data_IF_012920433480
#
_entry.id   IF_012920433480
#
_cell.length_a   1.000
_cell.length_b   1.000
_cell.length_c   1.000
_cell.angle_alpha   90.00
_cell.angle_beta   90.00
_cell.angle_gamma   90.00
#
_symmetry.space_group_name_H-M   'P 1'
#
loop_
_entity.id
_entity.type
_entity.pdbx_description
1 polymer ?
#
# COMPACT_ATOMS: atom_id res chain seq x y z
N UNK A 1 5.16 -12.19 -13.91
CA UNK A 1 3.93 -12.17 -13.47
C UNK A 1 3.36 -13.71 -13.83
N UNK A 2 2.76 -14.80 -13.17
CA UNK A 2 2.92 -16.24 -13.09
C UNK A 2 1.66 -15.96 -14.07
N UNK A 3 1.94 -16.53 -15.33
CA UNK A 3 0.65 -17.10 -16.59
C UNK A 3 0.28 -18.53 -16.16
N UNK A 4 -1.23 -18.41 -15.63
CA UNK A 4 -2.07 -19.77 -15.30
C UNK A 4 -2.38 -20.64 -16.56
N UNK A 5 -2.20 -19.98 -17.61
CA UNK A 5 -2.41 -20.75 -19.20
C UNK A 5 -1.29 -21.48 -20.01
N UNK A 6 0.00 -20.85 -19.16
CA UNK A 6 1.56 -21.37 -19.78
C UNK A 6 2.45 -22.25 -18.61
N UNK A 7 1.16 -22.37 -17.34
CA UNK A 7 2.21 -22.42 -16.38
C UNK A 7 3.23 -21.79 -15.95
N UNK A 8 4.18 -20.90 -16.48
CA UNK A 8 5.09 -20.30 -16.46
C UNK A 8 5.26 -18.79 -16.41
N UNK A 9 6.26 -18.65 -15.24
CA UNK A 9 7.01 -17.31 -15.08
C UNK A 9 6.63 -16.22 -16.66
N UNK A 10 5.50 -15.81 -16.81
CA UNK A 10 6.18 -14.50 -17.62
C UNK A 10 7.23 -13.17 -17.40
N UNK A 11 8.22 -12.67 -18.08
CA UNK A 11 8.53 -11.59 -17.57
C UNK A 11 7.57 -10.45 -18.34
N UNK A 12 6.61 -10.34 -18.30
CA UNK A 12 6.33 -8.89 -18.72
C UNK A 12 7.32 -7.42 -18.06
N UNK A 13 7.07 -6.56 -19.21
CA UNK A 13 7.60 -5.38 -19.01
C UNK A 13 8.12 -5.27 -17.77
N UNK A 14 8.98 -5.46 -16.58
CA UNK A 14 9.92 -5.69 -15.55
C UNK A 14 9.11 -4.36 -14.91
N UNK A 15 8.24 -4.70 -14.08
CA UNK A 15 7.57 -4.34 -13.01
C UNK A 15 8.70 -3.61 -11.84
N UNK A 16 8.60 -2.18 -11.83
CA UNK A 16 9.43 -1.38 -10.60
C UNK A 16 9.37 -2.08 -9.22
N UNK A 17 10.36 -2.38 -8.48
CA UNK A 17 10.38 -3.05 -8.04
C UNK A 17 10.30 -1.79 -7.01
N UNK A 18 9.75 -2.12 -5.65
CA UNK A 18 9.05 -1.29 -4.05
C UNK A 18 10.42 -0.57 -3.93
N UNK A 19 9.77 1.28 -3.90
CA UNK A 19 11.07 2.07 -3.44
C UNK A 19 12.04 1.87 -2.23
N UNK A 20 11.15 1.07 -1.51
CA UNK A 20 11.75 0.87 -0.17
C UNK A 20 10.84 -0.65 0.17
N UNK A 21 12.18 -1.07 0.99
CA UNK A 21 11.80 -3.16 1.25
C UNK A 21 10.84 -2.75 2.64
N UNK A 22 10.44 -3.28 2.23
CA UNK A 22 9.48 -3.80 3.32
C UNK A 22 8.86 -5.57 3.38
N UNK A 23 9.01 -6.07 4.72
CA UNK A 23 8.25 -7.50 5.33
C UNK A 23 7.07 -6.86 5.79
N UNK A 24 5.97 -8.01 6.05
CA UNK A 24 5.19 -7.91 6.84
C UNK A 24 3.87 -6.99 6.53
N UNK A 25 4.07 -6.08 5.76
CA UNK A 25 2.58 -5.24 5.19
C UNK A 25 1.77 -5.99 4.33
N UNK A 26 1.08 -5.07 4.40
CA UNK A 26 -0.59 -5.88 3.74
C UNK A 26 -0.50 -4.94 2.35
N UNK A 27 -0.98 -5.06 1.30
CA UNK A 27 -2.04 -4.99 0.25
C UNK A 27 -3.04 -4.39 -0.11
N UNK A 28 -3.45 -4.18 -1.05
CA UNK A 28 -4.96 -4.04 -1.50
C UNK A 28 -4.87 -3.56 -2.68
N UNK A 29 -5.95 -4.05 -3.53
CA UNK A 29 -5.97 -3.28 -4.67
C UNK A 29 -7.47 -2.52 -4.97
N UNK A 30 -6.88 -1.14 -5.77
CA UNK A 30 -8.13 -0.44 -5.57
C UNK A 30 -8.44 0.09 -7.18
N UNK A 31 -9.55 0.27 -7.55
CA UNK A 31 -9.99 0.24 -8.66
C UNK A 31 -9.33 -0.39 -10.35
N UNK A 32 -9.17 -1.67 -9.46
CA UNK A 32 -8.41 -2.72 -10.75
C UNK A 32 -7.23 -2.58 -10.93
N UNK A 33 -6.83 -1.48 -10.51
CA UNK A 33 -5.41 -0.18 -11.02
C UNK A 33 -3.96 -0.75 -10.42
N UNK A 34 -4.84 0.09 -9.08
CA UNK A 34 -3.97 0.79 -8.34
C UNK A 34 -3.14 -0.81 -6.64
N UNK A 35 -2.19 -1.05 -6.64
CA UNK A 35 -1.42 -1.26 -5.29
C UNK A 35 -1.29 -1.01 -4.69
N UNK A 36 -2.19 -0.69 -3.03
CA UNK A 36 -1.63 0.18 -2.49
C UNK A 36 -1.04 -0.90 -1.11
N UNK A 37 0.20 -1.13 -0.73
CA UNK A 37 0.78 -0.92 -0.15
C UNK A 37 1.08 -0.64 1.53
N UNK A 38 0.35 -0.84 2.64
CA UNK A 38 0.06 -0.29 4.03
C UNK A 38 1.09 -0.68 5.32
N UNK A 39 1.60 0.21 5.68
CA UNK A 39 2.42 -0.57 7.20
C UNK A 39 3.58 -1.56 6.91
N UNK A 40 4.05 -2.42 7.50
CA UNK A 40 4.77 -3.62 7.76
C UNK A 40 6.10 -2.73 7.98
N UNK A 41 7.62 -3.62 8.11
CA UNK A 41 8.84 -3.00 8.83
C UNK A 41 9.80 -3.13 7.54
N UNK A 42 10.59 -2.04 7.85
CA UNK A 42 11.35 -2.17 6.62
C UNK A 42 12.89 -2.73 7.02
N UNK A 43 13.91 -2.99 6.41
CA UNK A 43 15.38 -3.84 6.52
C UNK A 43 15.62 -3.44 7.98
N UNK A 44 15.57 -2.66 9.04
CA UNK A 44 16.05 -2.24 9.96
C UNK A 44 15.09 -3.26 11.01
N UNK A 45 13.62 -3.56 10.84
CA UNK A 45 12.70 -4.10 11.63
C UNK A 45 12.06 -2.71 12.10
N UNK A 46 11.81 -1.32 11.56
CA UNK A 46 11.37 -0.12 12.04
C UNK A 46 9.92 -0.35 11.16
N UNK A 47 8.66 -0.52 12.10
CA UNK A 47 7.47 -0.19 11.88
C UNK A 47 7.02 0.85 11.17
N UNK A 48 6.14 0.81 10.31
CA UNK A 48 5.91 2.40 9.75
C UNK A 48 4.37 2.37 9.64
N UNK A 49 3.78 3.47 9.20
CA UNK A 49 2.38 3.56 9.23
C UNK A 49 2.21 3.85 8.06
N UNK A 50 3.20 4.44 6.83
CA UNK A 50 2.90 4.94 5.41
C UNK A 50 2.22 4.00 4.70
N UNK A 51 1.83 4.64 3.29
CA UNK A 51 1.39 3.70 2.34
C UNK A 51 2.23 4.48 0.98
N UNK A 52 2.33 3.20 0.21
CA UNK A 52 2.72 3.13 -1.10
C UNK A 52 2.08 2.89 -2.50
N UNK A 53 1.93 3.74 -3.40
CA UNK A 53 0.90 3.04 -3.98
C UNK A 53 1.60 2.72 -5.84
N UNK A 54 1.18 2.06 -6.17
CA UNK A 54 1.74 1.48 -7.47
C UNK A 54 0.34 1.48 -8.37
N UNK A 55 1.00 2.13 -9.40
CA UNK A 55 0.34 1.64 -10.59
C UNK A 55 0.58 0.98 -11.77
N UNK A 56 -0.10 -0.06 -12.07
CA UNK A 56 0.12 -1.16 -12.31
C UNK A 56 0.68 -0.73 -14.58
N UNK A 57 -0.40 0.24 -14.97
CA UNK A 57 -0.36 0.62 -16.06
C UNK A 57 0.88 1.23 -17.02
N UNK A 58 1.24 2.21 -15.78
CA UNK A 58 2.15 3.24 -16.16
C UNK A 58 3.65 2.49 -15.64
N UNK A 59 3.39 1.78 -14.48
CA UNK A 59 4.89 0.78 -13.82
C UNK A 59 5.60 1.82 -13.02
N UNK A 60 4.65 2.69 -12.12
CA UNK A 60 5.51 3.53 -11.21
C UNK A 60 4.78 3.66 -9.80
N UNK A 61 5.57 3.84 -8.95
CA UNK A 61 5.52 3.81 -7.36
C UNK A 61 5.11 5.36 -7.18
N UNK A 62 4.55 5.74 -6.11
CA UNK A 62 4.27 7.26 -5.19
C UNK A 62 4.37 6.71 -3.57
N UNK A 63 4.63 7.62 -3.21
CA UNK A 63 4.77 7.76 -1.88
C UNK A 63 3.32 8.61 -1.25
N UNK A 64 2.56 8.52 0.10
CA UNK A 64 1.74 9.47 0.30
C UNK A 64 2.30 10.10 1.83
N UNK A 65 1.14 11.23 1.76
CA UNK A 65 2.10 12.45 2.69
C UNK A 65 2.05 12.12 4.21
N UNK A 66 2.55 12.31 5.38
CA UNK A 66 1.80 11.60 6.53
C UNK A 66 0.50 11.89 6.65
N UNK A 67 -0.30 13.03 6.48
CA UNK A 67 -1.80 13.16 6.44
C UNK A 67 -2.23 11.75 6.25
N UNK A 68 -1.98 11.20 5.30
CA UNK A 68 -2.51 9.52 4.79
C UNK A 68 -2.56 8.26 5.32
N UNK A 69 -1.34 8.93 5.97
CA UNK A 69 -1.03 7.44 6.96
C UNK A 69 -1.61 6.80 7.84
N UNK A 70 -1.35 5.57 8.82
CA UNK A 70 -2.47 5.22 9.72
C UNK A 70 -1.74 6.07 10.75
N UNK A 71 -2.26 5.90 11.82
CA UNK A 71 -2.30 7.30 13.05
C UNK A 71 -1.52 5.52 14.10
N UNK A 72 -1.33 4.72 13.76
CA UNK A 72 -0.66 3.47 14.69
C UNK A 72 0.37 2.67 13.04
N UNK A 73 1.47 3.00 13.47
CA UNK A 73 2.37 1.89 12.32
C UNK A 73 2.25 0.68 12.67
N UNK A 74 2.03 -0.08 12.33
CA UNK A 74 2.00 -1.28 12.12
C UNK A 74 2.00 -2.60 10.56
N UNK A 75 2.92 -3.95 11.83
CA UNK A 75 3.45 -4.59 11.22
C UNK A 75 2.24 -6.45 11.03
N UNK A 76 2.44 -6.96 10.46
CA UNK A 76 1.82 -8.36 10.69
C UNK A 76 -0.14 -8.18 10.65
N UNK A 77 -0.55 -6.97 10.01
CA UNK A 77 -1.82 -7.03 10.31
C UNK A 77 -2.51 -7.13 8.79
N UNK A 78 -4.02 -7.35 8.76
CA UNK A 78 -4.73 -7.37 7.85
C UNK A 78 -5.14 -6.05 7.26
N UNK A 79 -5.19 -6.40 5.74
CA UNK A 79 -6.18 -4.82 5.23
C UNK A 79 -7.00 -5.64 4.14
N UNK A 80 -8.69 -4.65 4.22
CA UNK A 80 -9.18 -4.92 3.11
C UNK A 80 -10.13 -4.11 2.32
N UNK A 81 -10.51 -3.98 1.13
CA UNK A 81 -11.52 -2.95 0.78
C UNK A 81 -12.73 -2.83 0.99
N UNK A 82 -13.46 -1.86 1.84
CA UNK A 82 -15.00 -2.31 2.08
C UNK A 82 -15.38 -0.48 1.90
N UNK A 83 -16.57 -0.43 1.14
CA UNK A 83 -16.99 0.92 0.61
C UNK A 83 -16.60 2.08 0.41
N UNK A 84 -15.71 2.07 -0.51
CA UNK A 84 -14.31 3.19 -1.14
C UNK A 84 -13.16 3.14 0.46
N UNK A 85 -13.18 2.46 1.56
CA UNK A 85 -12.13 2.85 2.51
C UNK A 85 -11.33 1.22 2.62
N UNK A 86 -10.08 1.76 2.91
CA UNK A 86 -9.08 0.37 3.17
C UNK A 86 -8.87 0.33 4.45
N UNK A 87 -9.87 -0.24 4.64
CA UNK A 87 -9.87 -1.03 6.24
C UNK A 87 -8.44 -1.69 6.55
N UNK A 88 -7.87 -1.71 8.00
CA UNK A 88 -7.02 -1.92 8.48
C UNK A 88 -7.31 -2.12 9.68
N UNK A 89 -6.90 -3.40 10.10
CA UNK A 89 -7.43 -4.07 11.55
C UNK A 89 -6.05 -5.29 12.45
N UNK A 90 -5.81 -5.20 13.53
CA UNK A 90 -4.91 -5.57 13.91
C UNK A 90 -3.46 -5.66 13.80
N UNK A 91 -2.32 -6.48 14.00
CA UNK A 91 -1.43 -6.50 13.94
C UNK A 91 -0.16 -5.84 14.85
N UNK A 92 0.72 -5.93 15.21
CA UNK A 92 1.84 -5.49 15.84
C UNK A 92 2.37 -4.19 15.70
N UNK A 93 2.67 -3.35 16.48
CA UNK A 93 3.15 -1.98 16.41
C UNK A 93 4.53 -1.32 16.72
N UNK A 94 4.60 -0.47 16.61
CA UNK A 94 6.28 0.02 17.14
C UNK A 94 7.42 -1.14 18.17
N UNK A 95 6.10 -0.69 19.48
CA UNK A 95 6.87 -1.50 21.00
C UNK A 95 6.82 -2.83 20.56
N UNK A 96 6.26 -3.50 19.56
CA UNK A 96 6.08 -5.42 19.54
C UNK A 96 4.46 -5.40 20.33
N UNK A 97 4.02 -4.54 20.50
CA UNK A 97 2.75 -4.83 21.24
C UNK A 97 1.59 -4.82 20.55
N UNK A 98 0.91 -6.20 20.17
CA UNK A 98 -0.56 -6.36 19.67
C UNK A 98 -1.43 -5.49 19.79
N UNK A 99 -2.32 -5.17 18.66
CA UNK A 99 -3.05 -4.31 18.69
C UNK A 99 -4.32 -4.75 18.38
N UNK A 100 -5.79 -4.46 18.89
CA UNK A 100 -6.68 -4.62 18.97
C UNK A 100 -7.72 -3.28 17.74
N UNK A 101 -6.96 -2.29 17.50
CA UNK A 101 -7.55 -1.36 17.01
C UNK A 101 -7.71 -1.86 15.57
N UNK A 102 -8.58 -0.95 14.90
CA UNK A 102 -9.24 -0.57 13.65
C UNK A 102 -8.93 0.22 12.94
N UNK A 103 -8.43 1.13 11.76
CA UNK A 103 -8.46 1.60 11.54
C UNK A 103 -8.82 1.95 9.91
N UNK A 104 -9.42 3.26 9.72
CA UNK A 104 -10.03 3.46 8.28
C UNK A 104 -8.84 4.20 7.40
N UNK A 105 -8.58 4.48 6.43
CA UNK A 105 -8.21 5.34 5.63
C UNK A 105 -9.33 5.53 4.26
N UNK A 106 -9.52 6.17 3.37
CA UNK A 106 -10.26 6.93 2.37
C UNK A 106 -9.50 6.93 1.25
N UNK A 107 -10.32 5.60 0.65
CA UNK A 107 -9.21 5.22 -0.44
C UNK A 107 -9.62 6.23 -1.63
N UNK A 108 -10.12 6.93 -1.93
CA UNK A 108 -10.66 7.75 -2.95
C UNK A 108 -9.22 9.37 -3.09
N UNK A 109 -9.39 9.58 -1.42
CA UNK A 109 -8.08 10.53 -1.06
C UNK A 109 -7.26 10.08 -1.25
N UNK A 110 -6.86 9.00 -1.12
CA UNK A 110 -5.43 8.32 -1.17
C UNK A 110 -5.23 7.87 -2.85
N UNK A 111 -6.17 7.90 -3.44
CA UNK A 111 -5.43 7.84 -4.92
C UNK A 111 -5.46 9.36 -5.77
N UNK A 112 -5.30 10.37 -5.10
CA UNK A 112 -4.88 11.76 -5.15
C UNK A 112 -3.49 12.03 -5.50
N UNK A 113 -3.03 10.90 -4.45
CA UNK A 113 -1.19 10.94 -4.60
C UNK A 113 -0.93 9.84 -5.54
N UNK A 114 -2.18 8.99 -6.57
CA UNK A 114 -1.05 8.03 -7.17
C UNK A 114 -0.88 8.69 -8.36
N UNK A 115 0.43 7.97 -9.23
CA UNK A 115 1.56 8.39 -9.89
C UNK A 115 1.13 9.02 -11.33
N UNK A 116 -0.17 9.32 -11.79
CA UNK A 116 -1.01 9.66 -12.53
C UNK A 116 -2.18 11.06 -12.37
N UNK A 117 -1.66 11.94 -11.24
CA UNK A 117 -2.47 13.06 -11.28
C UNK A 117 -1.48 14.16 -10.59
N UNK A 118 -1.10 14.83 -11.55
CA UNK A 118 -0.09 16.05 -11.35
C UNK A 118 0.31 16.77 -12.35
N UNK A 119 -0.55 18.58 -12.70
CA UNK A 119 -0.81 18.93 -11.37
C UNK A 119 -2.70 19.14 -11.17
N UNK A 120 -2.93 19.07 -10.52
CA UNK A 120 -4.38 19.69 -10.21
C UNK A 120 -4.14 20.96 -11.14
N UNK A 121 -5.72 21.00 -11.64
CA UNK A 121 -5.86 22.68 -11.67
C UNK A 121 -6.08 23.69 -10.91
N UNK A 122 -5.11 24.54 -10.92
CA UNK A 122 -5.17 25.86 -9.72
C UNK A 122 -6.24 26.69 -10.47
N UNK A 123 -6.50 26.71 -8.56
CA UNK A 123 -7.73 27.68 -8.83
C UNK A 123 -7.20 28.99 -8.17
#
# INVERSE_FOLDING_TARGET
VFDISSLSWKNPTYLRDMPEERCAAAAVVLKNKYLVVIGGADKRGTVTASCLIFDIWCNRWSSTPASMHMIKARSYHTAAVLDGKIVVAGGEGRDENVLASVECIDADALLEYAPLHYPLPTL
#
